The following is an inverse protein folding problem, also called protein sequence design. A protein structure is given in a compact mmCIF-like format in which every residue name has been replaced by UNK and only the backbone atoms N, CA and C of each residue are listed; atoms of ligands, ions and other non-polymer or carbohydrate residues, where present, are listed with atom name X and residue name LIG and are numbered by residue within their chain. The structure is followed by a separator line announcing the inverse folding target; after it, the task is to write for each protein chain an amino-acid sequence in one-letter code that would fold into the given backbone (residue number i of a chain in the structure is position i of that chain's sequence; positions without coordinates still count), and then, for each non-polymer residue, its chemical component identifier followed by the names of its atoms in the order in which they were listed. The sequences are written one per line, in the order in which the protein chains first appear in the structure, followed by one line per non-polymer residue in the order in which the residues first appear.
data_IF_917392142105
#
_entry.id   IF_917392142105
#
_cell.length_a   1.000
_cell.length_b   1.000
_cell.length_c   1.000
_cell.angle_alpha   90.00
_cell.angle_beta   90.00
_cell.angle_gamma   90.00
#
_symmetry.space_group_name_H-M   'P 1'
#
loop_
_entity.id
_entity.type
_entity.pdbx_description
1 polymer ?
#
# COMPACT_ATOMS: atom_id res chain seq x y z
N UNK A 1 -15.27 -11.47 14.45
CA UNK A 1 -14.30 -11.67 14.63
C UNK A 1 -13.46 -11.92 13.84
N UNK A 2 -13.11 -12.66 12.87
CA UNK A 2 -12.54 -12.87 12.37
C UNK A 2 -12.28 -11.90 11.23
N UNK A 3 -10.89 -11.24 10.86
CA UNK A 3 -10.49 -10.59 9.66
C UNK A 3 -9.85 -11.71 9.03
N UNK A 4 -10.23 -11.29 7.39
CA UNK A 4 -9.73 -12.16 6.41
C UNK A 4 -9.14 -11.44 5.63
N UNK A 5 -8.16 -11.70 4.72
CA UNK A 5 -7.37 -11.05 3.56
C UNK A 5 -7.61 -12.11 2.45
N UNK A 6 -8.05 -11.12 1.84
CA UNK A 6 -8.83 -12.13 0.20
C UNK A 6 -8.21 -11.68 -1.04
N UNK A 7 -7.51 -12.08 -2.11
CA UNK A 7 -7.46 -11.82 -3.30
C UNK A 7 -8.26 -11.71 -4.33
N UNK A 8 -8.33 -10.88 -5.00
CA UNK A 8 -9.51 -10.51 -5.99
C UNK A 8 -8.95 -9.96 -7.21
N UNK A 9 -9.26 -11.11 -8.02
CA UNK A 9 -8.70 -10.88 -9.53
C UNK A 9 -9.22 -10.11 -10.77
N UNK A 10 -9.01 -8.55 -10.49
CA UNK A 10 -10.11 -7.61 -11.17
C UNK A 10 -9.38 -7.36 -12.86
N UNK A 11 -8.06 -7.20 -12.51
CA UNK A 11 -7.29 -6.81 -13.85
C UNK A 11 -5.88 -7.03 -13.80
N UNK A 12 -5.06 -6.85 -14.03
CA UNK A 12 -3.47 -7.25 -14.38
C UNK A 12 -2.87 -7.70 -13.18
N UNK A 13 -3.17 -6.42 -12.18
CA UNK A 13 -2.54 -6.10 -11.20
C UNK A 13 -3.28 -7.47 -9.62
N UNK A 14 -2.77 -7.32 -8.49
CA UNK A 14 -3.31 -8.14 -7.79
C UNK A 14 -4.01 -7.41 -6.67
N UNK A 15 -4.86 -7.57 -6.29
CA UNK A 15 -6.05 -6.77 -5.12
C UNK A 15 -5.72 -7.77 -3.93
N UNK A 16 -5.69 -7.50 -2.81
CA UNK A 16 -6.35 -8.15 -1.57
C UNK A 16 -7.25 -6.97 -0.27
N UNK A 17 -8.40 -7.77 0.06
CA UNK A 17 -9.31 -7.29 0.76
C UNK A 17 -8.75 -7.83 2.53
N UNK A 18 -8.90 -6.48 3.21
CA UNK A 18 -9.14 -7.06 4.83
C UNK A 18 -10.40 -6.71 4.87
N UNK A 19 -11.20 -7.96 5.35
CA UNK A 19 -12.49 -8.01 5.95
C UNK A 19 -11.99 -8.06 7.37
N UNK A 20 -13.13 -6.98 7.86
CA UNK A 20 -13.53 -7.28 9.53
C UNK A 20 -15.07 -7.61 9.49
N UNK A 21 -15.44 -8.64 9.67
CA UNK A 21 -17.14 -8.81 10.35
C UNK A 21 -17.36 -8.72 8.61
N UNK A 22 -16.95 -9.38 7.82
CA UNK A 22 -17.87 -9.33 6.50
C UNK A 22 -17.73 -7.78 5.64
N UNK A 23 -17.24 -7.05 6.57
CA UNK A 23 -17.04 -5.36 5.79
C UNK A 23 -15.85 -5.34 5.04
N UNK A 24 -15.68 -5.10 3.91
CA UNK A 24 -14.66 -4.92 3.55
C UNK A 24 -13.80 -3.16 4.28
N UNK A 25 -12.70 -3.26 4.78
CA UNK A 25 -12.72 -2.55 6.00
C UNK A 25 -11.01 -1.68 5.23
N UNK A 26 -10.61 -2.65 3.99
CA UNK A 26 -9.38 -2.27 3.31
C UNK A 26 -8.93 -2.77 2.33
N UNK A 27 -8.09 -2.11 1.24
CA UNK A 27 -7.41 -2.62 0.12
C UNK A 27 -6.08 -2.27 -0.12
N UNK A 28 -5.67 -3.34 -0.78
CA UNK A 28 -4.17 -2.92 -1.30
C UNK A 28 -4.24 -3.28 -3.20
N UNK A 29 -3.68 -2.44 -3.53
CA UNK A 29 -3.22 -2.75 -5.10
C UNK A 29 -2.03 -3.18 -5.43
N UNK A 30 -1.74 -4.26 -5.41
CA UNK A 30 0.34 -4.95 -6.15
C UNK A 30 0.31 -4.85 -7.52
N UNK A 31 1.36 -4.27 -8.14
CA UNK A 31 1.56 -4.61 -9.51
C UNK A 31 3.20 -4.83 -9.59
N UNK A 32 3.28 -6.11 -9.70
CA UNK A 32 4.70 -7.12 -9.42
C UNK A 32 4.84 -6.65 -10.92
N UNK A 33 6.40 -6.70 -10.67
CA UNK A 33 7.44 -6.66 -11.59
C UNK A 33 8.25 -7.65 -12.12
N UNK A 34 9.17 -8.35 -12.68
CA UNK A 34 10.45 -8.92 -12.36
C UNK A 34 11.39 -8.71 -11.61
N UNK A 35 11.37 -7.74 -11.16
CA UNK A 35 12.67 -6.81 -10.48
C UNK A 35 12.40 -5.86 -8.94
N UNK A 36 11.00 -5.90 -9.01
CA UNK A 36 10.50 -5.34 -7.80
C UNK A 36 8.84 -5.26 -7.69
N UNK A 37 8.34 -4.83 -6.60
CA UNK A 37 6.96 -4.70 -6.58
C UNK A 37 6.85 -3.52 -6.16
N UNK A 38 5.34 -3.32 -6.50
CA UNK A 38 4.90 -1.53 -6.50
C UNK A 38 3.27 -1.76 -6.01
N UNK A 39 3.96 -0.93 -4.58
CA UNK A 39 2.30 -0.90 -3.98
C UNK A 39 1.80 0.06 -4.78
N UNK A 40 0.38 -0.15 -5.49
CA UNK A 40 0.10 0.87 -6.28
C UNK A 40 -0.72 1.46 -6.02
N UNK A 41 -2.00 0.83 -4.88
CA UNK A 41 -3.19 1.80 -3.99
C UNK A 41 -2.83 0.80 -2.62
N UNK A 42 -3.43 1.68 -1.86
CA UNK A 42 -3.68 1.46 -0.40
C UNK A 42 -4.44 1.96 0.36
N UNK A 43 -5.95 1.65 0.47
CA UNK A 43 -7.35 2.61 1.16
C UNK A 43 -7.73 1.82 2.10
N UNK A 44 -7.73 2.61 3.05
CA UNK A 44 -8.81 1.68 4.62
C UNK A 44 -9.60 2.65 4.58
N UNK A 45 -11.29 2.23 4.58
CA UNK A 45 -11.91 3.12 5.04
C UNK A 45 -11.83 3.83 6.23
N UNK A 46 -12.54 4.85 6.19
CA UNK A 46 -12.53 5.87 7.65
C UNK A 46 -13.04 5.41 8.89
N UNK A 47 -14.16 4.97 8.52
CA UNK A 47 -14.90 4.30 10.01
C UNK A 47 -13.70 3.23 10.65
N UNK A 48 -13.06 3.07 9.78
CA UNK A 48 -11.62 1.58 9.78
C UNK A 48 -10.48 2.05 10.09
N UNK A 49 -9.99 3.56 10.50
CA UNK A 49 -8.92 4.45 10.53
C UNK A 49 -8.42 4.11 12.05
N UNK A 50 -7.34 3.97 12.03
CA UNK A 50 -5.97 3.93 13.55
C UNK A 50 -6.78 2.81 14.23
N UNK A 51 -7.17 1.04 13.04
CA UNK A 51 -6.93 -0.26 13.86
C UNK A 51 -5.93 -0.92 13.33
N UNK A 52 -4.83 -0.57 12.71
CA UNK A 52 -3.87 -1.05 11.90
C UNK A 52 -3.56 -2.11 10.74
N UNK A 53 -5.30 -2.15 10.08
CA UNK A 53 -5.64 -1.96 9.06
C UNK A 53 -4.71 -2.47 7.89
N UNK A 54 -3.86 -0.83 7.68
CA UNK A 54 -2.70 -0.64 6.66
C UNK A 54 -1.72 -1.33 7.11
N UNK A 55 -1.14 -1.42 8.82
CA UNK A 55 0.24 -1.98 8.73
C UNK A 55 -0.05 -3.58 7.76
N UNK A 56 -1.62 -4.16 8.65
CA UNK A 56 -1.33 -5.82 8.58
C UNK A 56 -1.64 -6.08 7.15
N UNK A 57 -2.02 -5.32 5.98
CA UNK A 57 -1.83 -5.33 4.80
C UNK A 57 -0.82 -5.36 4.04
N UNK A 58 -0.17 -4.59 4.66
CA UNK A 58 1.73 -4.05 4.25
C UNK A 58 2.20 -5.41 4.46
N UNK A 59 2.16 -5.86 5.39
CA UNK A 59 3.21 -6.51 6.37
C UNK A 59 2.59 -7.86 5.75
N UNK A 60 1.47 -8.28 5.27
CA UNK A 60 1.01 -9.56 4.69
C UNK A 60 1.41 -9.64 2.78
N UNK A 61 2.00 -8.04 2.30
CA UNK A 61 2.74 -7.89 0.98
C UNK A 61 4.05 -8.07 1.18
N UNK A 62 4.61 -7.91 2.23
CA UNK A 62 5.82 -8.38 2.69
C UNK A 62 6.60 -10.26 2.92
N UNK A 63 5.00 -10.47 3.36
CA UNK A 63 5.12 -11.77 3.14
C UNK A 63 5.22 -12.67 1.38
N UNK A 64 4.18 -12.14 1.30
CA UNK A 64 3.73 -12.74 0.34
C UNK A 64 4.33 -12.49 -1.33
N UNK A 65 5.28 -11.60 -1.41
CA UNK A 65 5.71 -10.99 -2.31
C UNK A 65 7.59 -11.18 -2.02
N UNK A 66 8.31 -11.45 -2.93
CA UNK A 66 9.89 -11.65 -3.00
C UNK A 66 10.44 -10.70 -3.50
N UNK A 67 10.13 -9.86 -4.66
CA UNK A 67 10.59 -9.42 -5.25
C UNK A 67 10.83 -8.03 -4.47
N UNK A 68 12.00 -7.85 -4.38
CA UNK A 68 12.90 -6.38 -3.64
C UNK A 68 13.03 -5.51 -4.84
N UNK A 69 13.16 -4.14 -4.90
CA UNK A 69 12.61 -3.24 -3.44
C UNK A 69 11.53 -3.77 -3.65
N UNK A 70 10.69 -2.68 -2.80
CA UNK A 70 9.17 -2.81 -2.75
C UNK A 70 9.41 -1.11 -2.66
N UNK A 71 8.33 -0.61 -3.76
CA UNK A 71 8.23 0.77 -4.07
C UNK A 71 6.68 1.39 -3.95
N UNK A 72 6.39 2.19 -2.92
CA UNK A 72 5.36 3.14 -3.01
C UNK A 72 5.55 4.30 -3.61
N UNK A 73 4.45 5.14 -3.75
CA UNK A 73 4.12 6.31 -4.35
C UNK A 73 3.15 7.27 -4.14
N UNK A 74 3.10 8.32 -3.31
CA UNK A 74 1.98 9.03 -2.82
C UNK A 74 2.16 10.38 -3.29
N UNK A 75 0.80 11.62 -3.00
CA UNK A 75 0.71 12.75 -2.90
C UNK A 75 1.97 12.84 -1.49
N UNK A 76 2.70 14.15 -1.60
CA UNK A 76 3.55 15.18 -0.84
C UNK A 76 2.70 15.17 0.86
N UNK A 77 1.00 15.39 0.33
CA UNK A 77 0.43 16.13 1.27
C UNK A 77 -0.21 14.99 2.13
N UNK A 78 0.14 13.71 1.70
CA UNK A 78 -0.43 12.20 2.14
C UNK A 78 0.14 12.27 3.96
N UNK A 79 0.55 13.15 4.85
CA UNK A 79 1.19 12.69 6.01
C UNK A 79 1.37 11.55 6.43
N UNK A 80 -0.16 10.91 6.53
CA UNK A 80 0.18 9.54 7.52
C UNK A 80 0.49 8.57 6.27
N UNK A 81 0.17 8.64 5.36
CA UNK A 81 0.49 7.27 4.74
C UNK A 81 2.05 7.51 4.46
N UNK A 82 2.95 8.90 4.32
CA UNK A 82 4.34 8.52 4.34
C UNK A 82 4.66 8.55 5.69
N UNK A 83 4.21 8.60 6.62
CA UNK A 83 4.62 8.59 8.04
C UNK A 83 4.29 6.64 8.51
N UNK A 84 3.23 6.17 7.73
CA UNK A 84 3.28 4.88 7.81
C UNK A 84 4.29 3.93 7.14
N UNK A 85 4.74 4.66 5.81
CA UNK A 85 5.67 3.84 5.08
C UNK A 85 6.80 3.76 5.58
N UNK A 86 7.56 5.04 5.99
CA UNK A 86 8.74 5.14 6.75
C UNK A 86 8.78 4.49 7.93
N UNK A 87 7.66 4.29 8.93
CA UNK A 87 7.72 3.37 10.05
C UNK A 87 7.87 2.52 10.06
N UNK A 88 7.55 1.95 8.23
CA UNK A 88 7.71 0.29 8.04
C UNK A 88 8.98 0.11 7.58
N UNK A 89 9.97 0.95 7.00
CA UNK A 89 11.43 0.73 7.05
C UNK A 89 11.10 1.39 5.25
N UNK A 90 10.53 2.31 4.70
CA UNK A 90 10.71 3.03 3.41
C UNK A 90 11.57 4.05 3.77
N UNK A 91 12.35 4.37 2.80
CA UNK A 91 12.90 5.47 3.08
C UNK A 91 12.53 6.29 1.48
N UNK A 92 12.74 7.73 1.52
CA UNK A 92 12.56 8.92 0.30
C UNK A 92 13.33 8.47 -0.70
N UNK A 93 13.14 8.33 -2.05
CA UNK A 93 14.00 8.45 -3.01
C UNK A 93 13.97 9.98 -3.72
N UNK A 94 12.49 10.07 -4.13
CA UNK A 94 12.36 11.30 -5.04
C UNK A 94 11.29 12.06 -5.04
N UNK A 95 11.22 13.72 -5.16
CA UNK A 95 9.85 13.71 -5.73
C UNK A 95 9.66 14.75 -7.03
N UNK A 96 8.46 14.83 -7.59
CA UNK A 96 8.40 15.53 -8.95
C UNK A 96 6.78 15.77 -8.71
N UNK A 97 6.85 16.96 -9.67
CA UNK A 97 5.76 17.05 -10.09
C UNK A 97 4.81 17.02 -11.32
N UNK A 98 3.80 16.24 -10.94
CA UNK A 98 2.84 15.69 -12.18
C UNK A 98 2.49 16.84 -13.04
N UNK A 99 2.31 16.01 -14.35
CA UNK A 99 1.89 17.59 -15.42
C UNK A 99 0.39 18.34 -14.94
N UNK A 100 -0.27 17.48 -14.07
CA UNK A 100 -1.71 18.34 -13.15
C UNK A 100 -1.27 18.79 -12.07
N UNK A 101 -0.10 19.50 -11.72
CA UNK A 101 0.31 20.02 -10.57
C UNK A 101 0.22 19.24 -9.00
N UNK A 102 0.39 18.15 -9.01
CA UNK A 102 0.52 17.43 -7.97
C UNK A 102 1.82 17.13 -7.71
N UNK A 103 2.59 17.13 -6.21
CA UNK A 103 3.87 16.69 -6.17
C UNK A 103 3.69 15.79 -5.52
N UNK A 104 4.58 14.83 -6.14
CA UNK A 104 4.70 13.13 -5.40
C UNK A 104 5.80 12.90 -4.81
N UNK A 105 5.70 11.86 -4.19
CA UNK A 105 7.21 11.34 -3.26
C UNK A 105 6.85 9.79 -3.58
N UNK A 106 7.85 9.59 -4.03
CA UNK A 106 8.19 7.85 -4.59
C UNK A 106 9.32 7.30 -2.66
N UNK A 107 9.12 6.28 -1.95
CA UNK A 107 9.61 5.84 -0.78
C UNK A 107 9.85 4.36 -1.51
N UNK A 108 11.19 3.75 -1.18
CA UNK A 108 11.40 2.52 -1.50
C UNK A 108 12.13 1.60 -0.07
N UNK A 109 12.07 0.74 0.04
CA UNK A 109 12.19 -0.30 1.15
C UNK A 109 12.73 -1.45 0.47
N UNK A 110 14.09 -1.57 1.18
CA UNK A 110 14.94 -3.21 0.65
C UNK A 110 14.74 -4.38 1.05
#
# INVERSE_FOLDING_TARGET
LQRTIENFAVCKNDFFGYFKDDTLAGIIEIKHHTSYTHVQSLVVLPFFFRQGIASQLMSFVFMHYRKKPFFVETGVKNKPAINLYKKMGFVEVKQWDTDYGIRKIRLNKS
#
